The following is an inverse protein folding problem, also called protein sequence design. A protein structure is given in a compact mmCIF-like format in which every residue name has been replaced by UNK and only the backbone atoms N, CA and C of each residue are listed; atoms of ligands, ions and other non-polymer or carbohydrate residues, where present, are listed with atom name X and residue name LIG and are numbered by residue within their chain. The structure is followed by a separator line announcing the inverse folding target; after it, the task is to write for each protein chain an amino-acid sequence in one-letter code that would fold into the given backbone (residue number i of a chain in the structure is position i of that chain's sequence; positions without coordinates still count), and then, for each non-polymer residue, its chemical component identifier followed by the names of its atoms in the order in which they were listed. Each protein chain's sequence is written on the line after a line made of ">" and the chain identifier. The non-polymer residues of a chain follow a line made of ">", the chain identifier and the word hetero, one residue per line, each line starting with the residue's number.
data_IF_529041933737
#
_entry.id   IF_529041933737
#
_cell.length_a   1.000
_cell.length_b   1.000
_cell.length_c   1.000
_cell.angle_alpha   90.00
_cell.angle_beta   90.00
_cell.angle_gamma   90.00
#
_symmetry.space_group_name_H-M   'P 1'
#
loop_
_entity.id
_entity.type
_entity.pdbx_description
1 polymer ?
#
# COMPACT_ATOMS: atom_id res chain seq x y z
N UNK A 1 5.86 1.51 23.95
CA UNK A 1 6.16 1.28 22.89
C UNK A 1 6.52 2.42 21.35
N UNK A 2 8.23 2.93 21.89
CA UNK A 2 8.34 4.61 21.36
C UNK A 2 8.45 4.54 20.22
N UNK A 3 7.78 5.38 19.31
CA UNK A 3 8.17 6.24 17.97
C UNK A 3 9.23 6.93 17.93
N UNK A 4 10.32 5.96 17.91
CA UNK A 4 11.42 6.88 17.97
C UNK A 4 12.22 7.52 17.22
N UNK A 5 11.38 7.56 15.77
CA UNK A 5 11.53 8.68 14.61
C UNK A 5 10.83 9.98 15.23
N UNK A 6 11.14 10.98 15.10
CA UNK A 6 10.45 12.15 15.54
C UNK A 6 9.72 12.92 14.11
N UNK A 7 10.45 12.53 12.85
CA UNK A 7 10.10 12.67 11.53
C UNK A 7 8.38 12.00 11.20
N UNK A 8 7.97 11.00 12.29
CA UNK A 8 6.73 10.25 11.86
C UNK A 8 5.78 10.70 13.23
N UNK A 9 5.98 11.72 13.78
CA UNK A 9 4.96 12.28 14.66
C UNK A 9 4.16 12.70 14.71
N UNK A 10 3.53 13.16 12.89
CA UNK A 10 2.96 14.37 12.29
C UNK A 10 2.03 12.86 11.34
N UNK A 11 1.90 11.57 11.28
CA UNK A 11 1.42 10.94 10.24
C UNK A 11 0.03 10.56 11.08
N UNK A 12 -0.89 11.20 9.93
CA UNK A 12 -2.37 11.13 9.73
C UNK A 12 -3.01 9.53 9.10
N UNK A 13 -3.37 8.28 9.87
CA UNK A 13 -3.90 7.00 9.24
C UNK A 13 -5.58 7.67 8.62
N UNK A 14 -5.56 7.71 8.01
CA UNK A 14 -6.75 7.64 7.22
C UNK A 14 -7.60 6.16 7.09
N UNK A 15 -8.24 5.42 7.73
CA UNK A 15 -9.20 4.17 7.32
C UNK A 15 -9.90 4.10 5.86
N UNK A 16 -9.47 3.97 4.92
CA UNK A 16 -10.76 3.85 3.51
C UNK A 16 -11.01 2.81 3.71
N UNK A 17 -12.18 2.55 2.84
CA UNK A 17 -12.38 0.86 1.77
C UNK A 17 -11.72 0.64 0.59
N UNK A 18 -11.46 -0.59 0.98
CA UNK A 18 -10.74 -0.87 -0.84
C UNK A 18 -11.94 -1.03 -1.58
N UNK A 19 -11.36 -0.95 -2.64
CA UNK A 19 -12.13 -0.77 -3.63
C UNK A 19 -11.53 -2.10 -5.00
N UNK A 20 -10.43 -1.99 -4.65
CA UNK A 20 -10.06 -3.23 -5.54
C UNK A 20 -8.57 -3.45 -4.91
N UNK A 21 -8.32 -4.63 -4.64
CA UNK A 21 -6.69 -5.18 -4.04
C UNK A 21 -5.42 -5.31 -5.19
N UNK A 22 -6.01 -6.30 -6.30
CA UNK A 22 -4.86 -6.38 -7.34
C UNK A 22 -5.35 -5.41 -8.39
N UNK A 23 -3.88 -4.97 -8.23
CA UNK A 23 -3.63 -3.52 -9.19
C UNK A 23 -3.30 -4.26 -10.49
N UNK A 24 -3.28 -4.43 -12.13
CA UNK A 24 -3.01 -4.49 -12.62
C UNK A 24 -1.67 -2.94 -13.34
N UNK A 25 -0.38 -3.58 -13.35
CA UNK A 25 0.65 -3.18 -13.96
C UNK A 25 1.19 -3.15 -14.70
N UNK A 26 1.63 -1.90 -15.86
CA UNK A 26 2.48 -2.04 -16.76
C UNK A 26 3.75 -1.56 -16.63
N UNK A 27 4.63 -2.06 -17.73
CA UNK A 27 5.97 -1.80 -17.58
C UNK A 27 6.96 -2.17 -16.55
N UNK A 28 6.64 -3.31 -15.47
CA UNK A 28 7.01 -3.99 -14.87
C UNK A 28 7.44 -5.55 -15.33
N UNK A 29 8.15 -6.12 -14.72
CA UNK A 29 8.43 -7.56 -14.72
C UNK A 29 7.59 -8.61 -13.96
N UNK A 30 6.33 -8.18 -13.85
CA UNK A 30 4.86 -8.85 -13.14
C UNK A 30 4.04 -7.92 -13.30
N UNK A 31 2.75 -8.48 -13.61
CA UNK A 31 1.38 -8.31 -14.35
C UNK A 31 0.58 -7.47 -12.97
N UNK A 32 0.85 -8.18 -11.84
CA UNK A 32 -0.45 -8.23 -11.12
C UNK A 32 0.70 -7.43 -9.77
N UNK A 33 -0.04 -5.78 -8.84
CA UNK A 33 0.54 -5.24 -7.39
C UNK A 33 -0.53 -5.37 -6.58
N UNK A 34 0.14 -5.60 -5.29
CA UNK A 34 -1.36 -5.43 -3.99
C UNK A 34 -0.59 -4.49 -3.23
N UNK A 35 -1.13 -3.43 -2.30
CA UNK A 35 -0.65 -2.22 -1.40
C UNK A 35 -1.70 -1.62 -0.70
N UNK A 36 -1.38 -2.83 0.37
CA UNK A 36 -2.89 -2.77 1.77
C UNK A 36 -2.77 -1.42 1.84
N UNK A 37 -1.82 -0.41 1.74
CA UNK A 37 -1.65 0.76 2.23
C UNK A 37 -1.22 2.22 0.50
N UNK A 38 -1.73 3.27 1.07
CA UNK A 38 -1.45 4.08 -0.11
C UNK A 38 -0.67 5.00 0.64
N UNK A 39 1.01 5.58 0.53
CA UNK A 39 1.42 6.62 1.22
C UNK A 39 2.18 5.82 1.56
N UNK A 40 3.00 6.03 2.00
CA UNK A 40 4.54 5.79 2.95
C UNK A 40 5.52 6.54 4.25
N UNK A 41 5.01 6.40 5.42
CA UNK A 41 5.81 6.72 6.28
C UNK A 41 7.03 7.01 5.86
N UNK A 42 7.50 6.32 5.59
CA UNK A 42 9.15 5.98 5.81
C UNK A 42 9.61 7.53 5.12
N UNK A 43 9.22 8.02 4.16
CA UNK A 43 9.16 9.31 3.39
C UNK A 43 10.45 9.47 2.88
N UNK A 44 10.74 8.40 1.86
CA UNK A 44 12.71 8.33 2.13
C UNK A 44 12.68 9.55 0.99
N UNK A 45 13.99 10.21 0.58
CA UNK A 45 14.43 10.94 -0.15
C UNK A 45 14.47 10.30 -2.18
N UNK A 46 14.75 9.20 -1.87
CA UNK A 46 14.99 8.88 -2.97
C UNK A 46 13.57 7.81 -3.69
N UNK A 47 12.27 7.84 -2.91
CA UNK A 47 11.18 6.83 -2.91
C UNK A 47 10.53 7.42 -4.75
N UNK A 48 10.64 5.94 -5.32
CA UNK A 48 10.23 6.62 -6.71
C UNK A 48 9.12 6.63 -7.22
N UNK A 49 8.09 6.40 -5.73
CA UNK A 49 6.69 6.25 -5.67
C UNK A 49 6.05 7.76 -5.95
N UNK A 50 7.08 8.66 -5.84
CA UNK A 50 7.11 10.35 -5.68
C UNK A 50 6.29 10.85 -7.18
N UNK A 51 7.07 10.14 -8.01
CA UNK A 51 6.89 10.65 -9.07
C UNK A 51 5.17 9.78 -9.68
N UNK A 52 5.13 8.79 -9.28
CA UNK A 52 3.62 8.08 -9.47
C UNK A 52 2.81 8.65 -9.07
N UNK A 53 2.88 9.65 -7.33
CA UNK A 53 1.93 10.51 -7.09
C UNK A 53 2.24 11.69 -7.84
N UNK A 54 2.60 12.04 -8.22
CA UNK A 54 2.95 13.31 -9.10
C UNK A 54 1.69 13.28 -10.42
N UNK A 55 2.19 12.44 -10.88
CA UNK A 55 1.34 11.98 -12.32
C UNK A 55 -0.28 11.47 -11.87
N UNK A 56 -0.52 11.24 -10.83
CA UNK A 56 -1.82 10.68 -10.25
C UNK A 56 -2.33 12.07 -9.61
N UNK A 57 -1.71 13.38 -9.75
CA UNK A 57 -2.40 14.39 -9.01
C UNK A 57 -2.58 13.95 -7.33
N UNK A 58 -1.39 13.47 -6.95
CA UNK A 58 -1.43 13.00 -5.37
C UNK A 58 0.04 13.91 -4.39
N UNK A 59 -0.34 13.87 -3.26
CA UNK A 59 1.63 14.73 -2.65
C UNK A 59 2.07 13.78 -3.17
N UNK A 60 3.48 14.66 -3.86
CA UNK A 60 4.68 13.60 -3.72
C UNK A 60 5.99 14.72 -3.59
N UNK A 61 5.83 15.91 -2.86
CA UNK A 61 6.29 16.83 -2.09
C UNK A 61 6.63 16.20 -0.78
N UNK A 62 6.97 17.05 0.36
CA UNK A 62 7.31 17.28 1.91
C UNK A 62 5.91 16.77 2.63
N UNK A 63 4.92 16.27 1.42
CA UNK A 63 3.84 16.11 1.92
C UNK A 63 3.15 14.88 1.53
N UNK A 64 4.45 14.11 1.21
CA UNK A 64 4.15 12.55 0.79
C UNK A 64 4.44 11.99 1.99
N UNK A 65 3.71 10.62 2.44
CA UNK A 65 3.43 10.26 3.63
C UNK A 65 3.26 10.90 5.06
N UNK A 66 3.00 11.87 4.70
CA UNK A 66 2.18 12.63 5.87
C UNK A 66 0.94 11.93 6.31
N UNK A 67 -0.13 11.41 4.46
CA UNK A 67 -1.13 10.65 5.25
C UNK A 67 -0.81 9.32 5.15
N UNK A 68 -0.95 8.06 5.58
CA UNK A 68 -1.11 7.31 4.98
C UNK A 68 -2.51 6.73 4.81
N UNK A 69 -3.27 6.29 3.65
CA UNK A 69 -4.69 5.61 3.60
C UNK A 69 -4.52 3.93 4.19
N UNK A 70 -5.11 3.43 4.84
CA UNK A 70 -4.80 2.19 5.31
C UNK A 70 -6.45 1.85 4.75
N UNK A 71 -6.68 0.87 3.67
CA UNK A 71 -7.57 -0.12 3.42
C UNK A 71 -7.89 -1.27 3.44
N UNK A 72 -9.12 -0.93 4.82
CA UNK A 72 -9.12 -1.65 5.75
C UNK A 72 -9.94 -2.96 5.54
N UNK A 73 -10.65 -2.86 4.46
CA UNK A 73 -11.08 -4.19 3.94
C UNK A 73 -10.20 -5.48 2.85
N UNK A 74 -9.10 -4.44 2.73
CA UNK A 74 -8.21 -4.86 1.40
C UNK A 74 -8.00 -6.62 1.57
N UNK A 75 -8.20 -7.44 2.55
CA UNK A 75 -7.82 -8.87 2.67
C UNK A 75 -9.07 -9.71 2.17
N UNK A 76 -10.36 -8.99 2.25
CA UNK A 76 -11.60 -9.16 2.28
C UNK A 76 -11.63 -9.23 0.42
N UNK A 77 -11.33 -8.35 0.09
CA UNK A 77 -11.59 -7.47 -1.46
C UNK A 77 -10.49 -8.62 -2.05
N UNK A 78 -9.64 -9.17 -1.10
CA UNK A 78 -8.53 -9.85 -2.23
C UNK A 78 -8.63 -11.40 -2.11
N UNK A 79 -9.23 -11.96 -1.16
CA UNK A 79 -10.52 -12.63 -1.19
C UNK A 79 -11.27 -13.39 -2.12
N UNK A 80 -12.09 -12.11 -2.17
CA UNK A 80 -13.09 -12.32 -3.36
C UNK A 80 -12.32 -11.85 -4.52
N UNK A 81 -11.21 -11.56 -5.30
CA UNK A 81 -10.71 -11.18 -6.20
C UNK A 81 -10.09 -12.72 -7.14
N UNK A 82 -9.49 -13.04 -6.19
CA UNK A 82 -8.49 -14.60 -6.45
C UNK A 82 -9.63 -15.46 -6.47
N UNK A 83 -10.64 -15.60 -5.77
CA UNK A 83 -11.87 -16.76 -5.97
C UNK A 83 -12.46 -16.65 -7.09
N UNK A 84 -12.10 -15.70 -8.05
CA UNK A 84 -12.59 -15.58 -9.31
C UNK A 84 -11.73 -16.60 -10.08
N UNK A 85 -13.23 -17.39 -11.16
CA UNK A 85 -12.78 -17.98 -12.30
C UNK A 85 -11.77 -17.71 -13.10
N UNK A 86 -12.01 -16.50 -13.52
CA UNK A 86 -11.07 -15.56 -14.43
C UNK A 86 -9.94 -15.11 -14.02
N UNK A 87 -9.67 -15.52 -12.64
CA UNK A 87 -7.82 -14.99 -11.72
C UNK A 87 -7.28 -16.46 -12.65
N UNK A 88 -6.14 -16.03 -13.14
CA UNK A 88 -4.83 -16.94 -13.41
C UNK A 88 -4.22 -17.69 -12.70
N UNK A 89 -4.31 -17.41 -11.19
CA UNK A 89 -3.12 -17.34 -10.39
C UNK A 89 -2.10 -17.24 -10.81
N UNK A 90 -1.78 -15.84 -11.43
CA UNK A 90 -0.50 -15.00 -11.33
C UNK A 90 0.02 -14.10 -10.12
N UNK A 91 1.45 -14.23 -10.51
CA UNK A 91 2.21 -13.93 -9.57
C UNK A 91 1.62 -12.05 -9.20
N UNK A 92 1.96 -12.26 -7.60
CA UNK A 92 1.22 -10.80 -7.15
C UNK A 92 2.21 -10.11 -6.42
N UNK A 93 3.34 -9.22 -6.77
CA UNK A 93 3.74 -8.18 -6.01
C UNK A 93 3.60 -7.39 -5.02
N UNK A 94 3.26 -7.83 -3.64
CA UNK A 94 3.11 -6.84 -2.74
C UNK A 94 4.53 -5.99 -2.41
N UNK A 95 3.25 -4.29 -2.49
CA UNK A 95 4.41 -3.23 -1.93
C UNK A 95 5.09 -2.57 -3.04
N UNK A 96 4.77 -2.72 -4.15
CA UNK A 96 4.96 -1.93 -5.13
C UNK A 96 4.58 -0.59 -5.60
N UNK A 97 4.12 -0.12 -4.79
CA UNK A 97 3.97 1.61 -4.34
C UNK A 97 3.68 1.80 -3.05
N UNK A 98 4.25 1.14 -2.05
CA UNK A 98 4.27 1.99 -0.54
C UNK A 98 5.16 0.17 0.49
N UNK A 99 6.03 0.74 1.16
CA UNK A 99 6.28 -0.14 1.51
C UNK A 99 5.35 -1.30 2.84
N UNK A 100 5.00 -2.41 2.40
CA UNK A 100 3.96 -3.36 3.40
C UNK A 100 4.42 -3.43 4.67
N UNK A 101 5.61 -2.90 4.83
CA UNK A 101 5.78 -3.45 6.35
C UNK A 101 6.19 -2.32 7.07
N UNK A 102 5.55 -0.96 6.63
CA UNK A 102 5.76 0.11 7.01
C UNK A 102 5.21 0.33 8.69
N UNK A 103 5.57 1.45 9.38
CA UNK A 103 5.03 1.32 10.89
C UNK A 103 3.65 1.30 11.14
N UNK A 104 3.09 1.55 9.82
CA UNK A 104 1.30 1.26 10.09
C UNK A 104 0.86 -0.48 10.35
N UNK A 105 1.87 -1.32 9.65
CA UNK A 105 1.90 -2.64 9.94
C UNK A 105 1.42 -3.24 11.17
N UNK A 106 2.53 -2.77 12.09
CA UNK A 106 2.87 -2.74 13.47
C UNK A 106 1.52 -2.83 13.92
N UNK A 107 0.74 -2.03 13.89
CA UNK A 107 -0.85 -1.83 14.29
C UNK A 107 -1.89 -2.50 13.18
N UNK A 108 -1.81 -2.16 11.95
CA UNK A 108 -3.27 -2.86 11.52
C UNK A 108 -2.86 -3.68 10.84
N UNK A 109 -1.63 -4.80 11.01
CA UNK A 109 -1.09 -6.26 10.35
C UNK A 109 -2.13 -6.62 9.04
N UNK A 110 -2.72 -5.27 7.89
CA UNK A 110 -2.91 -5.58 6.86
C UNK A 110 -2.13 -6.22 5.68
N UNK A 111 -1.21 -6.17 5.44
CA UNK A 111 -0.08 -7.30 5.01
C UNK A 111 -0.47 -8.54 5.52
N UNK A 112 -0.46 -8.66 6.32
CA UNK A 112 -0.60 -10.04 7.30
C UNK A 112 -1.57 -10.39 6.78
N UNK A 113 -2.12 -9.80 7.26
CA UNK A 113 -3.85 -10.49 6.71
C UNK A 113 -4.02 -10.67 5.36
N UNK A 114 -3.38 -10.13 4.17
CA UNK A 114 -3.45 -10.27 2.92
C UNK A 114 -3.08 -11.78 3.02
N UNK A 115 -1.40 -11.99 3.41
CA UNK A 115 -0.41 -13.21 3.23
C UNK A 115 -1.64 -14.22 3.74
N UNK A 116 -2.39 -14.50 4.50
CA UNK A 116 -3.24 -15.60 4.89
C UNK A 116 -4.47 -15.92 4.08
N UNK A 117 -4.84 -15.10 3.28
CA UNK A 117 -5.61 -15.29 2.38
C UNK A 117 -4.92 -16.53 0.93
#
# INVERSE_FOLDING_TARGET
>A
MALLDPRRADVVFEEVPCKSALNPVKGMGFNWSLNPYTGCEHRCAFCYVRAYELRADRPYDDRYGRTVRVKVNVAEVLRSELARRSWRKETVVIGAATDPYQPAEGRYKLTRKCLEV
#
